data_IF_798396558233
#
_entry.id   IF_798396558233
#
_cell.length_a   1.000
_cell.length_b   1.000
_cell.length_c   1.000
_cell.angle_alpha   90.00
_cell.angle_beta   90.00
_cell.angle_gamma   90.00
#
_symmetry.space_group_name_H-M   'P 1'
#
loop_
_entity.id
_entity.type
_entity.pdbx_description
1 polymer ?
#
# COMPACT_ATOMS: atom_id res chain seq x y z
N UNK A 1 6.08 22.37 -34.21
CA UNK A 1 7.12 21.10 -34.09
C UNK A 1 7.96 21.19 -35.50
N UNK A 2 8.97 21.69 -35.31
CA UNK A 2 10.24 21.47 -36.51
C UNK A 2 10.80 20.50 -36.76
N UNK A 3 10.19 19.56 -37.33
CA UNK A 3 10.98 18.20 -37.70
C UNK A 3 12.16 18.83 -38.45
N UNK A 4 13.30 18.17 -38.22
CA UNK A 4 14.77 18.54 -38.82
C UNK A 4 14.31 17.56 -40.53
N UNK A 5 14.15 18.32 -41.39
CA UNK A 5 14.41 17.61 -42.70
C UNK A 5 15.24 17.14 -42.79
N UNK A 6 15.64 15.86 -42.47
CA UNK A 6 16.75 14.28 -42.97
C UNK A 6 17.58 14.00 -41.63
N UNK A 7 16.90 14.32 -40.69
CA UNK A 7 17.31 13.37 -39.36
C UNK A 7 17.34 12.17 -39.49
N UNK A 8 18.23 10.91 -40.02
CA UNK A 8 17.85 9.78 -39.81
C UNK A 8 17.71 8.90 -38.24
N UNK A 9 17.26 8.73 -37.32
CA UNK A 9 16.97 8.35 -36.25
C UNK A 9 17.99 6.93 -36.53
N UNK A 10 18.58 6.54 -35.16
CA UNK A 10 19.64 5.89 -34.99
C UNK A 10 18.77 4.22 -35.08
N UNK A 11 18.91 3.46 -35.40
CA UNK A 11 18.39 1.88 -35.72
C UNK A 11 18.11 1.33 -33.99
N UNK A 12 17.22 0.38 -33.82
CA UNK A 12 16.89 0.17 -32.52
C UNK A 12 18.17 -0.99 -32.16
N UNK A 13 19.21 -1.22 -33.19
CA UNK A 13 20.23 -2.34 -32.51
C UNK A 13 21.80 -0.98 -32.33
N UNK A 14 21.42 0.34 -32.94
CA UNK A 14 22.54 1.04 -32.25
C UNK A 14 22.17 1.53 -31.25
N UNK A 15 20.89 1.91 -30.92
CA UNK A 15 20.35 2.45 -29.37
C UNK A 15 20.57 1.45 -28.41
N UNK A 16 20.37 0.42 -28.74
CA UNK A 16 20.56 -0.53 -27.38
C UNK A 16 22.10 -0.91 -27.11
N UNK A 17 23.13 -0.78 -28.29
CA UNK A 17 24.53 -0.68 -28.24
C UNK A 17 24.96 0.22 -27.52
N UNK A 18 24.91 1.61 -27.93
CA UNK A 18 24.68 2.56 -27.15
C UNK A 18 23.90 2.90 -25.52
N UNK A 19 23.00 2.60 -25.30
CA UNK A 19 22.61 1.93 -23.77
C UNK A 19 23.07 1.15 -23.46
N UNK A 20 23.68 -0.01 -23.58
CA UNK A 20 24.18 -0.78 -22.95
C UNK A 20 25.88 -0.38 -22.42
N UNK A 21 26.40 0.40 -23.35
CA UNK A 21 27.83 1.20 -23.50
C UNK A 21 27.76 2.33 -21.94
N UNK A 22 26.62 3.10 -22.60
CA UNK A 22 26.44 4.12 -21.34
C UNK A 22 26.23 3.12 -19.71
N UNK A 23 25.88 2.88 -20.08
CA UNK A 23 25.05 1.41 -18.62
C UNK A 23 26.53 0.76 -18.11
N UNK A 24 27.15 -0.05 -18.71
CA UNK A 24 28.31 -0.20 -18.70
C UNK A 24 29.52 0.62 -17.57
N UNK A 25 29.44 2.23 -18.88
CA UNK A 25 30.57 3.62 -18.20
C UNK A 25 30.07 3.68 -16.79
N UNK A 26 28.28 3.40 -16.49
CA UNK A 26 27.71 4.13 -15.04
C UNK A 26 28.01 3.33 -14.08
N UNK A 27 27.75 1.99 -14.26
CA UNK A 27 28.31 0.79 -13.59
C UNK A 27 29.48 0.93 -13.09
N UNK A 28 30.71 1.02 -14.12
CA UNK A 28 32.21 1.30 -13.59
C UNK A 28 32.02 2.45 -12.69
N UNK A 29 31.57 3.30 -13.15
CA UNK A 29 31.59 4.70 -11.98
C UNK A 29 31.07 4.98 -10.85
N UNK A 30 30.09 4.08 -10.86
CA UNK A 30 29.23 4.11 -9.76
C UNK A 30 30.12 2.97 -8.73
N UNK A 31 30.66 2.01 -9.33
CA UNK A 31 31.49 0.77 -8.50
C UNK A 31 32.60 1.95 -7.74
N UNK A 32 33.73 2.52 -8.76
CA UNK A 32 34.37 3.60 -8.27
C UNK A 32 34.35 4.68 -7.15
N UNK A 33 32.62 5.47 -7.34
CA UNK A 33 32.76 6.27 -6.50
C UNK A 33 31.92 5.39 -5.23
N UNK A 34 31.38 3.94 -5.33
CA UNK A 34 30.97 3.50 -3.71
C UNK A 34 31.95 3.05 -2.88
N UNK A 35 33.38 2.84 -3.55
CA UNK A 35 34.49 2.40 -2.94
C UNK A 35 34.84 3.08 -2.10
N UNK A 36 34.64 4.56 -2.04
CA UNK A 36 34.83 5.99 -1.38
C UNK A 36 34.33 6.19 -0.11
N UNK A 37 32.98 5.25 0.19
CA UNK A 37 32.41 5.64 1.29
C UNK A 37 32.53 4.60 1.87
N UNK A 38 32.39 5.10 3.51
CA UNK A 38 32.60 4.02 4.22
C UNK A 38 30.50 3.36 5.05
N UNK A 39 29.80 4.60 4.20
CA UNK A 39 28.27 3.49 5.21
C UNK A 39 27.53 4.01 3.75
N UNK A 40 26.63 2.65 3.42
CA UNK A 40 25.39 3.27 2.71
C UNK A 40 24.22 2.78 3.45
N UNK A 41 23.23 3.81 3.16
CA UNK A 41 22.01 3.15 3.14
C UNK A 41 21.33 2.81 1.84
N UNK A 42 20.22 1.36 1.85
CA UNK A 42 19.56 1.37 1.01
C UNK A 42 17.95 1.16 0.92
N UNK A 43 17.33 1.80 -0.28
CA UNK A 43 15.72 1.35 -0.10
C UNK A 43 15.65 1.05 -1.66
N UNK A 44 14.95 -0.38 -0.81
CA UNK A 44 14.38 -1.32 -1.97
C UNK A 44 12.49 -1.18 -1.80
N UNK A 45 12.28 -1.25 -3.51
CA UNK A 45 10.92 -1.65 -4.39
C UNK A 45 10.54 -2.80 -4.44
N UNK A 46 9.88 -3.48 -4.31
CA UNK A 46 9.84 -4.85 -5.20
C UNK A 46 8.13 -4.91 -5.55
N UNK A 47 7.73 -4.71 -6.58
CA UNK A 47 6.45 -4.55 -7.65
C UNK A 47 5.85 -5.25 -8.52
N UNK A 48 5.39 -5.60 -9.06
CA UNK A 48 5.03 -6.02 -10.29
C UNK A 48 4.06 -5.32 -11.02
N UNK A 49 4.42 -5.41 -12.90
CA UNK A 49 3.47 -5.01 -14.06
C UNK A 49 2.11 -5.43 -14.00
N UNK A 50 1.46 -4.89 -14.84
CA UNK A 50 0.15 -5.52 -15.23
C UNK A 50 0.44 -6.50 -15.95
N UNK A 51 1.87 -7.04 -16.24
CA UNK A 51 1.90 -8.30 -17.22
C UNK A 51 2.53 -9.30 -16.07
N UNK A 52 2.22 -8.77 -14.80
CA UNK A 52 2.83 -9.70 -13.77
C UNK A 52 4.21 -9.71 -13.71
N UNK A 53 4.94 -8.82 -14.62
CA UNK A 53 6.72 -9.38 -14.64
C UNK A 53 6.80 -8.69 -13.24
N UNK A 54 7.71 -9.07 -12.84
CA UNK A 54 8.24 -8.82 -11.18
C UNK A 54 9.38 -8.38 -11.48
N UNK A 55 9.90 -6.64 -10.56
CA UNK A 55 11.12 -6.13 -10.50
C UNK A 55 11.40 -5.54 -9.32
N UNK A 56 13.02 -5.97 -9.10
CA UNK A 56 13.17 -5.22 -7.15
C UNK A 56 14.24 -4.25 -7.94
N UNK A 57 14.14 -2.86 -7.56
CA UNK A 57 14.88 -1.70 -7.42
C UNK A 57 15.81 -1.70 -6.51
N UNK A 58 17.07 -1.52 -5.81
CA UNK A 58 17.80 -1.14 -5.15
C UNK A 58 18.49 0.44 -5.39
N UNK A 59 18.17 1.16 -4.53
CA UNK A 59 18.61 2.67 -4.63
C UNK A 59 19.62 2.39 -3.61
N UNK A 60 20.77 3.11 -3.35
CA UNK A 60 21.71 3.49 -2.64
C UNK A 60 21.71 4.83 -2.09
N UNK A 61 21.68 5.44 -0.68
CA UNK A 61 22.04 6.74 -0.57
C UNK A 61 23.01 7.02 0.71
N UNK A 62 23.76 7.89 0.39
CA UNK A 62 24.97 8.12 0.96
C UNK A 62 25.42 9.27 0.98
N UNK A 63 26.64 9.82 1.57
CA UNK A 63 26.98 11.57 1.61
C UNK A 63 28.66 11.23 0.81
N UNK A 64 28.69 11.92 -0.49
CA UNK A 64 29.80 11.73 -0.85
C UNK A 64 30.73 12.70 0.02
N UNK A 65 31.91 12.59 -0.95
CA UNK A 65 33.34 13.56 -0.21
C UNK A 65 32.97 15.24 -0.50
N UNK A 66 31.67 15.43 -1.18
CA UNK A 66 31.49 17.01 -0.88
C UNK A 66 30.52 17.24 0.11
N UNK A 67 30.50 15.91 0.98
CA UNK A 67 29.24 16.75 2.08
C UNK A 67 28.02 16.66 1.74
N UNK A 68 27.69 15.89 -0.02
CA UNK A 68 26.32 16.10 -0.47
C UNK A 68 25.55 14.56 -0.17
N UNK A 69 24.29 14.92 -0.09
CA UNK A 69 23.47 13.37 0.24
C UNK A 69 23.37 12.77 -1.41
N UNK A 70 23.47 11.79 -1.77
CA UNK A 70 23.32 11.30 -3.48
C UNK A 70 22.51 10.12 -3.13
N UNK A 71 21.47 10.10 -3.89
CA UNK A 71 20.49 8.83 -4.47
C UNK A 71 20.53 8.53 -5.76
N UNK A 72 21.17 7.03 -5.84
CA UNK A 72 21.67 6.57 -6.74
C UNK A 72 21.05 5.16 -7.08
N UNK A 73 20.61 4.58 -8.23
CA UNK A 73 20.25 3.24 -8.43
C UNK A 73 21.38 2.61 -8.91
N UNK A 74 21.51 1.36 -7.69
CA UNK A 74 22.58 0.61 -7.38
C UNK A 74 22.20 -1.10 -8.68
N UNK A 75 20.82 -0.94 -8.52
CA UNK A 75 19.99 -1.97 -9.45
C UNK A 75 18.95 -2.12 -9.68
N UNK A 76 18.91 -2.15 -11.20
CA UNK A 76 17.29 -2.38 -11.47
C UNK A 76 17.42 -4.39 -12.05
N UNK A 77 16.44 -5.05 -10.98
CA UNK A 77 16.60 -6.33 -12.02
C UNK A 77 15.47 -6.73 -12.11
N UNK A 78 14.98 -7.74 -12.82
CA UNK A 78 13.80 -8.58 -13.43
C UNK A 78 13.94 -9.93 -11.88
N UNK A 79 12.54 -9.90 -11.69
CA UNK A 79 12.43 -10.40 -9.85
C UNK A 79 11.84 -11.74 -11.08
N UNK A 80 11.54 -12.64 -11.63
CA UNK A 80 10.95 -13.67 -12.37
C UNK A 80 10.50 -14.84 -11.02
N UNK A 81 10.96 -14.92 -10.17
CA UNK A 81 10.62 -15.44 -9.18
C UNK A 81 9.62 -15.44 -8.25
N UNK A 82 9.67 -16.26 -7.39
CA UNK A 82 8.19 -16.28 -6.39
C UNK A 82 9.47 -15.44 -5.42
N UNK A 83 8.35 -14.48 -5.31
CA UNK A 83 8.57 -13.33 -3.85
C UNK A 83 8.98 -14.07 -2.47
N UNK A 84 9.75 -14.82 -2.44
CA UNK A 84 10.12 -15.85 -0.92
C UNK A 84 10.77 -14.97 -0.47
N UNK A 85 11.13 -15.15 1.12
CA UNK A 85 11.99 -14.34 2.14
C UNK A 85 13.67 -14.62 1.35
N UNK A 86 13.60 -15.74 1.60
CA UNK A 86 14.73 -16.18 0.88
C UNK A 86 15.29 -16.03 -0.39
N UNK A 87 14.50 -15.93 -1.02
CA UNK A 87 14.56 -14.97 -2.84
C UNK A 87 15.14 -14.02 -2.77
N UNK A 88 14.00 -13.36 -1.77
CA UNK A 88 14.42 -11.69 -1.67
C UNK A 88 15.76 -11.38 -1.28
N UNK A 89 16.16 -12.34 -0.10
CA UNK A 89 17.39 -11.80 0.70
C UNK A 89 18.63 -12.19 0.02
N UNK A 90 18.81 -13.49 -0.77
CA UNK A 90 19.50 -13.98 -2.28
C UNK A 90 19.72 -12.58 -2.93
N UNK A 91 18.60 -12.27 -3.44
CA UNK A 91 18.74 -11.13 -4.73
C UNK A 91 19.29 -9.81 -4.16
N UNK A 92 18.92 -9.35 -3.25
CA UNK A 92 19.43 -8.03 -2.02
C UNK A 92 20.69 -8.65 -2.14
N UNK A 93 21.23 -9.66 -1.52
CA UNK A 93 22.71 -9.65 -1.15
C UNK A 93 23.45 -10.15 -2.67
N UNK A 94 23.29 -10.80 -3.24
CA UNK A 94 24.10 -10.82 -4.50
C UNK A 94 24.49 -9.40 -5.31
N UNK A 95 23.33 -8.50 -5.44
CA UNK A 95 23.34 -7.06 -5.93
C UNK A 95 24.18 -6.25 -5.05
N UNK A 96 24.35 -6.48 -4.07
CA UNK A 96 25.04 -5.65 -3.04
C UNK A 96 26.28 -5.98 -3.19
N UNK A 97 26.52 -7.81 -2.98
CA UNK A 97 27.69 -8.03 -3.28
C UNK A 97 29.05 -7.95 -5.05
N UNK A 98 27.74 -7.96 -5.69
CA UNK A 98 28.34 -8.16 -6.92
C UNK A 98 28.92 -6.00 -7.19
N UNK A 99 28.39 -5.51 -6.44
CA UNK A 99 29.24 -3.67 -6.04
C UNK A 99 30.41 -4.05 -5.16
N UNK A 100 30.04 -5.11 -4.31
CA UNK A 100 31.17 -4.70 -3.39
C UNK A 100 31.24 -3.72 -1.93
N UNK A 101 29.55 -3.05 -1.43
CA UNK A 101 28.74 -2.62 -0.67
C UNK A 101 28.24 -3.02 0.27
N UNK A 102 28.07 -4.69 0.42
CA UNK A 102 27.05 -5.21 1.07
C UNK A 102 27.33 -4.94 2.79
N UNK A 103 28.93 -5.29 2.85
CA UNK A 103 29.50 -5.13 4.08
C UNK A 103 29.32 -3.74 4.63
N UNK A 104 29.29 -2.40 3.58
CA UNK A 104 29.21 -1.14 3.56
C UNK A 104 27.50 -1.02 4.20
N UNK A 105 26.61 -1.81 3.82
CA UNK A 105 25.15 -0.98 3.69
C UNK A 105 24.79 -1.59 5.43
N UNK A 106 24.51 -0.27 6.06
CA UNK A 106 23.77 -0.47 7.47
C UNK A 106 22.51 -0.59 7.59
N UNK A 107 21.57 -0.41 6.69
CA UNK A 107 20.19 -0.19 6.48
C UNK A 107 19.51 -0.79 5.43
N UNK A 108 18.54 -1.25 5.44
CA UNK A 108 17.66 -1.44 4.29
C UNK A 108 16.19 -0.69 4.47
N UNK A 109 15.46 0.25 3.92
CA UNK A 109 14.27 0.67 3.75
C UNK A 109 13.44 0.14 2.54
N UNK A 110 12.40 -0.96 3.36
CA UNK A 110 11.23 -1.86 2.57
C UNK A 110 9.98 -1.33 2.86
N UNK A 111 9.10 -1.68 2.22
CA UNK A 111 7.68 -2.15 2.54
C UNK A 111 7.55 -3.21 3.78
N UNK A 112 6.25 -3.22 4.51
CA UNK A 112 5.93 -4.16 5.24
C UNK A 112 5.53 -5.29 5.10
N UNK A 113 5.69 -5.63 4.02
CA UNK A 113 5.23 -7.28 3.48
C UNK A 113 5.89 -8.37 4.19
N UNK A 114 5.42 -9.70 4.63
CA UNK A 114 5.39 -10.47 5.58
C UNK A 114 6.79 -11.24 4.41
N UNK A 115 6.99 -11.81 3.39
CA UNK A 115 8.08 -12.01 2.58
C UNK A 115 9.21 -11.59 2.78
N UNK A 116 8.67 -9.85 2.63
CA UNK A 116 9.90 -8.89 3.21
C UNK A 116 10.48 -8.84 4.28
N UNK A 117 9.43 -9.08 5.48
CA UNK A 117 10.07 -9.50 6.60
C UNK A 117 11.05 -10.39 6.95
N UNK A 118 10.76 -11.39 6.41
CA UNK A 118 11.51 -12.85 6.72
C UNK A 118 12.73 -12.64 5.95
N UNK A 119 12.99 -12.24 4.44
CA UNK A 119 13.92 -11.59 4.13
C UNK A 119 15.24 -11.67 5.02
N UNK A 120 14.74 -10.39 6.01
CA UNK A 120 16.02 -9.94 6.41
C UNK A 120 16.16 -11.14 8.00
N UNK A 121 16.08 -12.08 8.12
CA UNK A 121 16.56 -12.92 8.98
C UNK A 121 17.59 -13.97 8.74
N UNK A 122 18.33 -13.55 7.22
CA UNK A 122 18.88 -13.78 6.72
C UNK A 122 20.15 -13.12 6.28
N UNK A 123 19.83 -11.57 6.28
CA UNK A 123 20.74 -10.05 5.77
C UNK A 123 20.79 -9.44 7.06
N UNK A 124 22.32 -9.07 6.61
CA UNK A 124 23.11 -8.58 7.93
C UNK A 124 22.77 -6.95 8.40
N UNK A 125 22.15 -6.57 7.31
CA UNK A 125 22.10 -4.74 7.41
C UNK A 125 20.88 -4.87 8.26
N UNK A 126 20.73 -3.68 8.68
CA UNK A 126 19.15 -3.63 9.23
C UNK A 126 18.16 -3.25 8.45
N UNK A 127 16.50 -3.63 9.05
CA UNK A 127 15.66 -3.57 8.26
C UNK A 127 14.96 -2.24 8.56
N UNK A 128 14.69 -1.58 8.18
CA UNK A 128 14.01 -0.23 8.51
C UNK A 128 12.20 -0.16 7.43
N UNK A 129 11.64 -0.59 8.36
CA UNK A 129 9.94 -0.44 7.19
C UNK A 129 10.24 1.24 6.78
N UNK A 130 9.34 1.11 5.60
CA UNK A 130 9.02 2.22 5.03
C UNK A 130 7.94 3.05 5.93
N UNK A 131 8.21 4.37 6.61
CA UNK A 131 7.44 4.99 7.21
C UNK A 131 6.32 6.03 6.72
N UNK A 132 6.28 5.97 4.97
CA UNK A 132 5.24 6.30 4.31
C UNK A 132 4.34 5.41 3.91
N UNK A 133 5.41 4.20 3.88
CA UNK A 133 4.11 2.53 3.84
C UNK A 133 3.12 2.66 5.27
N UNK A 134 3.70 2.97 6.36
CA UNK A 134 3.53 2.48 7.46
C UNK A 134 2.26 3.46 7.99
N UNK A 135 2.77 4.91 7.47
CA UNK A 135 1.31 5.93 7.75
C UNK A 135 0.39 5.33 6.93
N UNK A 136 0.51 4.89 5.46
CA UNK A 136 -0.43 5.00 4.66
C UNK A 136 -1.48 3.21 5.23
N UNK A 137 -0.73 2.03 5.62
CA UNK A 137 -1.75 1.00 6.28
C UNK A 137 -2.48 1.46 7.26
N UNK A 138 -1.93 2.50 8.22
CA UNK A 138 -2.47 3.22 9.56
C UNK A 138 -3.91 3.77 8.72
N UNK A 139 -3.76 4.59 7.87
CA UNK A 139 -5.07 5.24 7.20
C UNK A 139 -5.66 3.76 6.72
N UNK A 140 -5.09 3.22 6.10
CA UNK A 140 -6.38 2.21 5.25
C UNK A 140 -7.16 0.83 6.25
N UNK A 141 -5.98 1.08 7.20
CA UNK A 141 -6.62 0.02 8.18
C UNK A 141 -7.67 0.73 9.30
N UNK A 142 -7.57 2.13 9.55
CA UNK A 142 -8.51 2.73 10.18
C UNK A 142 -9.21 3.23 9.54
N UNK A 143 -9.93 3.14 8.11
CA UNK A 143 -10.94 3.94 7.59
C UNK A 143 -11.15 1.94 6.55
N UNK A 144 -11.16 1.05 7.14
CA UNK A 144 -10.89 -0.21 6.37
C UNK A 144 -11.16 -0.01 5.41
N UNK A 145 -10.25 0.32 4.30
CA UNK A 145 -9.74 0.11 3.12
C UNK A 145 -9.26 -1.17 2.30
N UNK A 146 -9.74 -1.43 1.60
CA UNK A 146 -9.31 -2.68 0.26
C UNK A 146 -9.49 -3.91 1.18
N UNK A 147 -9.86 -4.34 2.25
CA UNK A 147 -10.25 -5.45 3.34
C UNK A 147 -10.59 -6.20 2.19
N UNK A 148 -9.76 -7.28 2.77
CA UNK A 148 -10.46 -8.63 1.77
C UNK A 148 -11.71 -9.01 2.39
N UNK A 149 -13.04 -9.15 1.58
CA UNK A 149 -13.84 -10.14 1.80
C UNK A 149 -13.44 -11.84 2.67
N UNK A 150 -13.36 -11.57 4.15
CA UNK A 150 -13.29 -12.46 4.57
C UNK A 150 -14.05 -12.88 6.17
N UNK A 151 -14.75 -13.23 7.01
CA UNK A 151 -15.34 -12.91 8.35
C UNK A 151 -15.79 -11.56 8.66
N UNK A 152 -17.23 -11.62 7.84
CA UNK A 152 -18.27 -11.56 8.59
C UNK A 152 -19.25 -12.98 8.59
N UNK A 153 -18.88 -13.85 9.22
CA UNK A 153 -19.85 -14.82 9.79
C UNK A 153 -20.93 -14.08 10.12
N UNK A 154 -21.96 -14.35 9.77
CA UNK A 154 -23.53 -13.88 10.34
C UNK A 154 -23.76 -14.83 11.30
N UNK A 155 -23.64 -15.00 12.38
CA UNK A 155 -24.19 -15.26 13.97
C UNK A 155 -25.40 -15.68 13.25
N UNK A 156 -25.91 -17.03 12.62
CA UNK A 156 -27.03 -17.76 12.54
C UNK A 156 -27.04 -18.24 13.84
N UNK A 157 -27.82 -17.49 14.68
CA UNK A 157 -28.66 -18.14 15.56
C UNK A 157 -28.80 -20.22 15.35
N UNK A 158 -28.30 -20.24 16.42
CA UNK A 158 -28.46 -21.95 16.44
C UNK A 158 -29.96 -22.24 17.09
N UNK A 159 -31.04 -21.95 16.74
CA UNK A 159 -32.42 -22.65 16.88
C UNK A 159 -31.89 -24.49 16.72
N UNK A 160 -32.38 -24.91 18.00
CA UNK A 160 -32.44 -26.51 17.92
C UNK A 160 -33.34 -26.83 17.48
N UNK A 161 -32.87 -28.21 16.08
CA UNK A 161 -34.54 -28.56 15.95
C UNK A 161 -34.60 -29.71 17.15
N UNK A 162 -36.13 -30.23 17.48
CA UNK A 162 -36.95 -30.92 17.98
C UNK A 162 -37.01 -31.73 17.00
N UNK A 163 -37.17 -33.52 17.67
CA UNK A 163 -37.61 -34.03 16.88
C UNK A 163 -38.93 -34.52 16.61
N UNK A 164 -39.32 -34.85 15.10
CA UNK A 164 -40.90 -35.20 15.30
C UNK A 164 -40.48 -36.13 13.74
N UNK A 165 -40.29 -37.64 14.21
CA UNK A 165 -40.42 -38.65 13.57
C UNK A 165 -41.88 -38.71 12.20
N UNK A 166 -41.55 -38.56 11.24
CA UNK A 166 -42.65 -39.66 10.29
C UNK A 166 -41.90 -40.47 8.86
N UNK A 167 -42.34 -42.07 9.17
CA UNK A 167 -42.03 -42.64 8.27
C UNK A 167 -42.03 -42.89 6.59
N UNK A 168 -41.52 -43.37 6.20
CA UNK A 168 -41.20 -44.24 4.98
C UNK A 168 -42.00 -44.16 3.86
N UNK A 169 -42.04 -44.74 2.80
CA UNK A 169 -42.97 -44.74 1.43
C UNK A 169 -42.33 -45.00 0.13
N UNK A 170 -41.58 -46.31 0.06
CA UNK A 170 -41.05 -47.26 -1.12
C UNK A 170 -41.30 -46.58 -2.30
N UNK A 171 -40.42 -47.39 -3.49
CA UNK A 171 -40.75 -47.66 -4.66
C UNK A 171 -40.33 -46.92 -5.61
N UNK A 172 -39.16 -47.04 -6.81
CA UNK A 172 -38.52 -48.33 -7.38
C UNK A 172 -37.74 -48.38 -8.17
N UNK A 173 -36.31 -48.74 -8.65
CA UNK A 173 -36.19 -50.09 -9.88
C UNK A 173 -36.46 -48.69 -11.29
N UNK A 174 -34.91 -48.77 -11.96
CA UNK A 174 -34.48 -49.71 -13.25
C UNK A 174 -33.15 -48.91 -12.99
N UNK A 175 -32.32 -50.00 -13.37
CA UNK A 175 -31.14 -50.22 -13.89
C UNK A 175 -30.93 -49.64 -15.78
N UNK A 176 -29.79 -49.54 -16.16
CA UNK A 176 -29.31 -50.77 -17.12
C UNK A 176 -27.84 -49.50 -17.68
N UNK A 177 -26.58 -50.34 -17.49
CA UNK A 177 -25.55 -49.71 -17.62
C UNK A 177 -25.05 -50.40 -19.56
N UNK A 178 -24.76 -49.34 -20.59
CA UNK A 178 -24.31 -50.01 -21.46
C UNK A 178 -23.09 -49.25 -22.14
N UNK A 179 -22.23 -49.33 -21.83
CA UNK A 179 -20.74 -49.35 -22.77
C UNK A 179 -20.68 -49.58 -24.05
N UNK A 180 -20.43 -48.53 -24.56
CA UNK A 180 -19.58 -49.17 -25.80
C UNK A 180 -18.23 -48.15 -26.28
N UNK A 181 -16.99 -48.58 -26.38
CA UNK A 181 -15.77 -47.60 -26.61
C UNK A 181 -16.00 -47.73 -28.39
N UNK A 182 -15.68 -46.12 -28.45
CA UNK A 182 -14.86 -46.68 -29.83
C UNK A 182 -14.30 -45.11 -30.41
N UNK A 183 -12.79 -45.62 -30.68
CA UNK A 183 -11.79 -44.58 -31.07
C UNK A 183 -11.87 -43.59 -31.94
N UNK A 184 -11.94 -42.48 -32.06
CA UNK A 184 -11.32 -42.04 -33.27
C UNK A 184 -11.04 -40.64 -33.58
N UNK A 185 -9.41 -40.28 -34.40
CA UNK A 185 -9.09 -38.96 -34.15
C UNK A 185 -9.24 -37.96 -35.04
N UNK A 186 -9.19 -36.84 -34.41
CA UNK A 186 -9.16 -35.19 -35.69
C UNK A 186 -10.03 -34.42 -35.92
N UNK A 187 -10.46 -33.25 -35.04
CA UNK A 187 -10.40 -31.56 -35.87
C UNK A 187 -11.60 -31.03 -35.52
N UNK A 188 -11.76 -30.10 -34.82
CA UNK A 188 -12.06 -29.15 -35.42
C UNK A 188 -13.11 -27.88 -34.38
N UNK A 189 -12.32 -26.45 -34.27
CA UNK A 189 -12.69 -25.67 -33.99
C UNK A 189 -14.00 -25.51 -32.61
N UNK A 190 -13.74 -24.29 -32.47
CA UNK A 190 -14.53 -23.37 -31.49
C UNK A 190 -15.19 -23.52 -30.19
N UNK A 191 -14.76 -22.11 -29.46
CA UNK A 191 -15.36 -21.55 -28.17
C UNK A 191 -14.99 -21.67 -27.05
N UNK A 192 -14.94 -20.75 -26.12
CA UNK A 192 -14.74 -20.22 -24.58
C UNK A 192 -15.00 -21.41 -23.81
N UNK A 193 -14.52 -20.84 -22.67
CA UNK A 193 -14.84 -20.69 -21.13
C UNK A 193 -14.04 -20.22 -20.43
N UNK A 194 -14.41 -19.50 -19.31
CA UNK A 194 -13.80 -19.25 -17.58
C UNK A 194 -13.46 -20.35 -17.47
N UNK A 195 -12.49 -20.39 -16.34
CA UNK A 195 -11.85 -21.31 -15.63
C UNK A 195 -11.30 -20.21 -14.63
N UNK A 196 -11.19 -21.16 -12.58
CA UNK A 196 -10.90 -20.69 -11.74
C UNK A 196 -9.72 -20.49 -11.74
N UNK A 197 -9.28 -19.37 -10.30
CA UNK A 197 -8.18 -19.28 -9.74
C UNK A 197 -8.29 -20.80 -8.87
N UNK A 198 -7.35 -21.88 -8.49
CA UNK A 198 -7.16 -22.63 -7.77
C UNK A 198 -6.21 -22.26 -6.63
N UNK A 199 -6.62 -23.08 -5.30
CA UNK A 199 -6.13 -22.85 -4.59
C UNK A 199 -4.45 -23.05 -4.33
N UNK A 200 -3.49 -22.82 -3.34
CA UNK A 200 -2.42 -23.08 -2.92
C UNK A 200 -2.78 -23.49 -0.71
N UNK A 201 -2.15 -24.77 -1.33
CA UNK A 201 -2.56 -25.55 -0.26
C UNK A 201 -1.36 -25.16 1.33
N UNK A 202 -2.14 -25.59 2.68
CA UNK A 202 -1.29 -25.61 3.53
C UNK A 202 -0.42 -26.90 3.97
N UNK A 203 1.11 -26.50 3.88
CA UNK A 203 2.02 -27.50 3.98
C UNK A 203 2.10 -27.69 5.70
N UNK A 204 1.89 -28.86 6.27
CA UNK A 204 1.72 -28.98 7.81
C UNK A 204 3.70 -29.34 7.39
N UNK A 205 3.95 -29.22 8.84
CA UNK A 205 5.69 -29.71 9.04
C UNK A 205 5.94 -29.59 10.55
N UNK A 206 5.70 -31.14 11.24
CA UNK A 206 5.70 -31.27 12.12
C UNK A 206 7.52 -31.46 12.62
N UNK A 207 7.91 -31.05 13.48
CA UNK A 207 9.36 -31.66 14.31
C UNK A 207 9.49 -31.00 15.39
N UNK A 208 9.46 -32.01 16.49
CA UNK A 208 9.64 -31.89 18.28
C UNK A 208 10.92 -31.64 17.82
N UNK A 209 11.57 -31.24 18.89
CA UNK A 209 12.92 -31.14 19.68
C UNK A 209 13.17 -30.81 21.10
N UNK A 210 13.13 -31.21 21.96
CA UNK A 210 13.90 -30.76 23.20
C UNK A 210 14.71 -30.38 23.37
N UNK A 211 15.12 -29.21 24.07
CA UNK A 211 16.05 -29.36 24.92
C UNK A 211 16.71 -27.51 25.72
N UNK A 212 16.84 -27.80 26.97
CA UNK A 212 17.59 -26.78 27.57
C UNK A 212 16.78 -25.20 28.72
N UNK A 213 16.58 -25.34 29.60
CA UNK A 213 16.23 -24.25 30.81
C UNK A 213 17.71 -23.85 30.70
N UNK A 214 18.62 -22.64 30.54
CA UNK A 214 18.99 -22.41 31.18
C UNK A 214 18.85 -21.09 31.76
N UNK A 215 18.93 -21.06 32.72
CA UNK A 215 18.93 -20.03 34.36
C UNK A 215 19.89 -18.58 34.11
N UNK A 216 19.66 -17.44 33.97
CA UNK A 216 20.64 -16.43 34.30
C UNK A 216 20.18 -15.65 34.90
N UNK A 217 20.44 -14.69 35.80
CA UNK A 217 19.77 -14.28 37.03
C UNK A 217 20.89 -12.72 36.58
N UNK A 218 19.68 -11.55 36.47
CA UNK A 218 20.07 -10.34 36.62
C UNK A 218 19.19 -9.26 37.22
N UNK A 219 19.53 -9.11 38.16
CA UNK A 219 19.30 -7.83 39.43
C UNK A 219 19.40 -6.46 38.59
N UNK A 220 18.22 -5.91 38.39
CA UNK A 220 17.92 -4.74 38.76
C UNK A 220 18.56 -3.42 38.53
N UNK A 221 18.08 -2.24 38.06
CA UNK A 221 17.93 -0.66 38.26
C UNK A 221 19.36 -0.24 36.57
N UNK A 222 18.24 0.13 35.39
CA UNK A 222 18.21 1.10 35.51
C UNK A 222 16.79 1.94 34.77
N UNK A 223 16.51 3.30 35.67
CA UNK A 223 15.29 3.61 34.75
C UNK A 223 15.03 4.24 33.53
N UNK A 224 14.19 3.30 33.15
CA UNK A 224 13.96 3.34 31.99
C UNK A 224 12.57 4.21 31.91
N UNK A 225 12.66 5.59 31.31
CA UNK A 225 11.30 6.18 31.33
C UNK A 225 10.43 5.69 29.87
N UNK A 226 9.56 4.67 30.86
CA UNK A 226 8.87 3.90 30.11
C UNK A 226 7.62 4.74 29.20
N UNK A 227 7.95 4.78 28.20
CA UNK A 227 7.10 5.79 26.83
C UNK A 227 5.84 4.95 26.45
N UNK A 228 5.48 4.45 27.86
CA UNK A 228 4.18 3.74 28.00
C UNK A 228 3.20 3.85 26.56
N UNK A 229 2.91 4.28 25.20
CA UNK A 229 1.33 4.40 24.82
C UNK A 229 0.24 3.89 24.38
N UNK A 230 0.50 3.10 25.89
CA UNK A 230 -0.62 2.34 26.35
C UNK A 230 -1.81 2.82 27.27
N UNK A 231 -1.07 3.95 28.31
CA UNK A 231 -1.88 3.90 29.41
C UNK A 231 -2.79 4.69 29.12
N UNK A 232 -3.83 4.51 29.57
CA UNK A 232 -5.62 5.01 29.83
C UNK A 232 -6.12 5.34 28.12
N UNK A 233 -5.39 4.71 27.17
CA UNK A 233 -5.67 4.88 25.79
C UNK A 233 -6.79 3.30 25.30
N UNK A 234 -6.44 2.21 25.76
CA UNK A 234 -7.00 1.03 25.18
C UNK A 234 -9.06 0.51 25.71
N UNK A 235 -8.83 1.09 26.89
CA UNK A 235 -10.09 0.57 27.22
C UNK A 235 -11.77 1.32 26.34
N UNK A 236 -11.05 2.75 26.17
CA UNK A 236 -12.17 3.54 25.38
C UNK A 236 -12.24 3.65 24.19
N UNK A 237 -11.51 2.68 23.64
CA UNK A 237 -11.47 2.45 21.47
C UNK A 237 -12.28 0.64 21.72
N UNK A 238 -12.83 0.58 22.17
CA UNK A 238 -13.68 -0.73 21.92
C UNK A 238 -15.01 -0.73 21.53
N UNK A 239 -15.89 0.39 22.10
CA UNK A 239 -17.15 0.18 21.97
C UNK A 239 -18.26 0.47 20.77
N UNK A 240 -17.62 1.07 19.83
CA UNK A 240 -18.45 0.98 18.74
C UNK A 240 -17.89 1.48 16.79
N UNK A 241 -16.43 0.98 17.54
CA UNK A 241 -15.81 1.38 15.95
C UNK A 241 -15.97 0.43 14.75
N UNK A 242 -16.93 -0.82 14.08
CA UNK A 242 -17.20 -1.08 13.40
C UNK A 242 -18.26 -0.70 12.29
N UNK A 243 -19.23 0.48 12.77
CA UNK A 243 -20.53 0.70 12.19
C UNK A 243 -19.92 1.93 11.52
N UNK A 244 -19.28 2.90 12.31
CA UNK A 244 -18.35 3.78 11.54
C UNK A 244 -17.45 3.80 10.86
N UNK A 245 -16.85 3.07 10.93
CA UNK A 245 -15.70 2.50 9.70
C UNK A 245 -16.10 1.73 8.36
N UNK A 246 -17.35 1.13 8.68
CA UNK A 246 -18.50 0.62 7.36
C UNK A 246 -18.72 1.59 7.05
N UNK A 247 -19.50 2.51 7.39
CA UNK A 247 -20.25 3.75 6.95
C UNK A 247 -19.04 4.91 5.86
N UNK A 248 -17.96 5.09 6.59
CA UNK A 248 -16.69 5.89 6.39
C UNK A 248 -16.39 5.23 4.87
N UNK A 249 -16.03 3.60 4.93
CA UNK A 249 -15.90 2.99 4.09
C UNK A 249 -16.39 3.20 3.00
N UNK A 250 -17.82 2.66 2.89
CA UNK A 250 -18.98 2.59 1.86
C UNK A 250 -19.20 3.95 1.28
N UNK A 251 -19.02 5.91 1.88
CA UNK A 251 -18.73 6.68 1.00
C UNK A 251 -17.90 6.39 -0.01
N UNK A 252 -16.83 6.34 0.94
CA UNK A 252 -15.08 6.32 -0.15
C UNK A 252 -15.69 5.32 -1.47
N UNK A 253 -16.08 4.38 -1.26
CA UNK A 253 -16.14 3.21 -2.17
C UNK A 253 -17.02 3.60 -3.26
N UNK A 254 -18.11 4.50 -3.03
CA UNK A 254 -19.47 4.94 -3.74
C UNK A 254 -18.16 5.95 -5.00
N UNK A 255 -17.43 6.93 -4.08
CA UNK A 255 -16.88 7.66 -5.10
C UNK A 255 -15.26 7.57 -5.44
N UNK A 256 -15.09 5.91 -5.06
CA UNK A 256 -14.41 5.17 -6.52
C UNK A 256 -14.71 4.32 -7.31
N UNK A 257 -15.77 4.20 -6.90
CA UNK A 257 -16.63 3.27 -7.91
C UNK A 257 -17.32 4.77 -9.06
N UNK A 258 -17.61 5.85 -9.00
CA UNK A 258 -18.24 6.98 -9.35
C UNK A 258 -17.46 7.51 -10.52
N UNK A 259 -15.45 7.81 -9.88
CA UNK A 259 -14.79 8.31 -10.84
C UNK A 259 -13.91 7.20 -11.58
N UNK A 260 -14.07 5.41 -11.26
CA UNK A 260 -14.20 4.63 -12.23
C UNK A 260 -15.33 4.57 -13.56
N UNK A 261 -16.15 5.09 -13.07
CA UNK A 261 -17.09 4.83 -14.10
C UNK A 261 -17.43 5.89 -15.20
N UNK A 262 -17.27 7.48 -14.27
CA UNK A 262 -16.27 8.55 -15.48
C UNK A 262 -15.59 8.02 -16.41
N UNK A 263 -14.44 7.31 -15.46
CA UNK A 263 -12.94 7.29 -16.24
C UNK A 263 -13.56 6.73 -17.71
N UNK A 264 -14.25 5.49 -17.36
CA UNK A 264 -14.64 4.57 -18.49
C UNK A 264 -15.82 5.10 -19.58
N UNK A 265 -16.88 6.01 -19.16
CA UNK A 265 -17.60 6.17 -19.75
C UNK A 265 -16.89 8.05 -20.37
N UNK A 266 -16.81 7.42 -21.95
CA UNK A 266 -16.85 9.13 -22.81
C UNK A 266 -17.96 9.98 -22.70
N UNK A 267 -19.28 9.66 -22.36
CA UNK A 267 -20.16 10.35 -22.32
C UNK A 267 -20.14 10.96 -20.55
N UNK A 268 -20.32 10.65 -19.79
CA UNK A 268 -19.93 11.22 -18.27
C UNK A 268 -18.83 11.88 -18.50
N UNK A 269 -17.13 11.06 -19.24
CA UNK A 269 -16.25 12.01 -19.21
C UNK A 269 -16.46 13.19 -19.88
N UNK A 270 -17.11 13.41 -21.20
CA UNK A 270 -17.62 14.56 -21.71
C UNK A 270 -18.50 15.75 -21.36
N UNK A 271 -19.24 15.09 -20.36
CA UNK A 271 -20.22 16.03 -19.34
C UNK A 271 -19.17 16.50 -18.61
N UNK A 272 -18.43 16.02 -17.70
CA UNK A 272 -17.32 16.93 -16.71
C UNK A 272 -16.29 17.57 -17.47
N UNK A 273 -15.95 17.32 -18.45
CA UNK A 273 -14.93 18.10 -18.69
C UNK A 273 -15.90 19.20 -19.63
N UNK A 274 -16.74 19.31 -19.75
CA UNK A 274 -17.76 20.41 -20.74
C UNK A 274 -18.22 21.41 -18.87
N UNK A 275 -18.66 20.70 -18.44
CA UNK A 275 -18.75 21.51 -16.92
C UNK A 275 -17.86 21.96 -16.13
N UNK A 276 -16.61 21.55 -15.92
CA UNK A 276 -15.71 22.34 -15.93
C UNK A 276 -14.94 23.16 -16.50
N UNK A 277 -15.18 23.25 -17.88
CA UNK A 277 -14.77 24.26 -18.89
C UNK A 277 -16.17 25.62 -18.24
N UNK A 278 -17.02 25.65 -17.72
CA UNK A 278 -17.97 26.84 -17.32
C UNK A 278 -17.17 26.70 -16.12
N UNK A 279 -17.16 26.45 -15.20
CA UNK A 279 -17.00 26.86 -14.26
C UNK A 279 -14.85 27.40 -13.90
N UNK A 280 -14.49 26.83 -15.11
CA UNK A 280 -12.93 27.06 -14.91
C UNK A 280 -12.20 26.30 -14.45
N UNK A 281 -12.63 25.26 -14.06
CA UNK A 281 -11.43 23.98 -13.16
C UNK A 281 -10.90 23.51 -14.42
N UNK A 282 -9.70 23.62 -13.84
CA UNK A 282 -8.20 22.23 -14.39
C UNK A 282 -8.32 21.18 -13.80
N UNK A 283 -8.69 20.79 -12.55
CA UNK A 283 -7.90 19.77 -12.19
C UNK A 283 -9.02 18.56 -12.14
N UNK A 284 -8.55 17.41 -12.23
CA UNK A 284 -9.11 15.68 -12.63
C UNK A 284 -9.81 15.58 -11.52
N UNK A 285 -10.47 14.68 -11.73
CA UNK A 285 -11.16 13.36 -10.74
C UNK A 285 -10.17 12.22 -10.57
N UNK A 286 -9.61 12.42 -9.15
CA UNK A 286 -8.62 11.40 -9.37
C UNK A 286 -8.90 10.33 -8.98
N UNK A 287 -8.12 9.40 -9.52
CA UNK A 287 -8.40 7.58 -9.12
C UNK A 287 -7.51 7.17 -7.44
N UNK A 288 -8.31 6.73 -6.94
CA UNK A 288 -7.98 6.41 -5.49
C UNK A 288 -7.12 4.84 -5.90
N UNK A 289 -5.88 4.24 -5.38
CA UNK A 289 -5.18 3.33 -5.84
C UNK A 289 -4.72 2.69 -4.72
N UNK A 290 -4.86 1.37 -4.17
CA UNK A 290 -4.06 0.57 -3.34
C UNK A 290 -2.71 0.67 -2.81
N UNK A 291 -1.77 0.99 -3.93
CA UNK A 291 -0.85 0.85 -3.87
C UNK A 291 0.29 2.24 -3.96
N UNK A 292 -0.43 3.55 -4.25
CA UNK A 292 0.03 4.41 -4.23
C UNK A 292 -0.98 5.15 -3.04
N UNK A 293 0.29 5.99 -1.90
CA UNK A 293 0.47 6.62 -0.82
C UNK A 293 -0.83 7.89 -0.93
N UNK A 294 -1.57 8.21 0.02
CA UNK A 294 -2.32 9.35 -0.43
C UNK A 294 -3.26 9.48 -1.07
N UNK A 295 -3.29 8.40 -1.91
CA UNK A 295 -4.40 8.24 -3.03
C UNK A 295 -5.86 8.73 -2.76
N UNK A 296 -6.29 7.77 -1.47
CA UNK A 296 -7.57 8.12 -1.14
C UNK A 296 -7.79 9.79 -0.62
N UNK A 297 -6.82 10.57 0.13
CA UNK A 297 -7.59 11.55 0.23
C UNK A 297 -7.12 12.61 -0.63
N UNK A 298 -6.64 12.41 -2.26
CA UNK A 298 -6.62 12.80 -3.30
C UNK A 298 -8.08 12.73 -3.90
N UNK A 299 -8.57 11.45 -3.78
CA UNK A 299 -10.05 11.03 -4.39
C UNK A 299 -10.80 12.15 -3.48
N UNK A 300 -10.88 11.78 -2.12
CA UNK A 300 -11.63 12.93 -1.75
C UNK A 300 -11.75 14.14 -1.60
N UNK A 301 -10.46 14.31 -2.13
CA UNK A 301 -10.07 16.48 -2.11
C UNK A 301 -10.81 16.89 -3.58
N UNK A 302 -10.70 15.84 -4.69
CA UNK A 302 -11.11 15.72 -6.17
C UNK A 302 -12.80 16.01 -6.10
N UNK A 303 -13.27 14.62 -4.95
CA UNK A 303 -14.61 14.70 -5.09
C UNK A 303 -15.26 15.85 -4.53
N UNK A 304 -14.68 16.71 -3.18
CA UNK A 304 -15.44 17.92 -2.85
C UNK A 304 -15.26 19.14 -3.38
N UNK A 305 -13.89 19.01 -3.91
CA UNK A 305 -13.60 20.16 -5.08
C UNK A 305 -14.85 20.24 -6.65
N UNK A 306 -15.04 19.02 -6.70
CA UNK A 306 -16.24 18.94 -7.84
C UNK A 306 -17.53 18.92 -7.74
N UNK A 307 -17.62 18.96 -5.91
CA UNK A 307 -19.02 18.65 -5.91
C UNK A 307 -20.16 19.16 -6.36
N UNK A 308 -20.24 20.64 -6.71
CA UNK A 308 -20.75 21.42 -7.59
C UNK A 308 -21.50 20.35 -9.02
N UNK A 309 -20.13 20.30 -9.83
CA UNK A 309 -20.10 19.27 -10.69
C UNK A 309 -20.94 18.38 -10.86
N UNK A 310 -20.85 17.23 -9.82
CA UNK A 310 -21.36 15.83 -9.53
C UNK A 310 -22.47 16.39 -9.21
N UNK A 311 -22.98 17.44 -8.46
CA UNK A 311 -24.98 17.77 -7.95
C UNK A 311 -25.36 17.67 -9.63
N UNK A 312 -24.83 18.78 -10.99
CA UNK A 312 -25.77 19.02 -11.74
C UNK A 312 -25.55 18.00 -12.68
N UNK A 313 -24.83 17.06 -12.52
CA UNK A 313 -24.57 15.82 -13.33
C UNK A 313 -25.76 14.78 -12.90
N UNK A 314 -25.94 14.60 -11.65
CA UNK A 314 -27.23 14.21 -10.93
C UNK A 314 -27.92 14.07 -11.15
N UNK A 315 -28.65 16.04 -11.24
CA UNK A 315 -30.28 16.13 -11.23
C UNK A 315 -30.30 16.28 -12.88
N UNK A 316 -29.11 16.09 -14.17
CA UNK A 316 -29.47 16.08 -15.40
C UNK A 316 -28.69 14.75 -16.19
N UNK A 317 -28.99 13.45 -15.05
CA UNK A 317 -28.47 11.96 -15.15
C UNK A 317 -29.65 11.51 -16.18
N UNK A 318 -30.83 11.72 -15.96
CA UNK A 318 -32.24 11.01 -17.20
C UNK A 318 -32.13 11.60 -18.79
N UNK A 319 -31.23 13.08 -18.54
CA UNK A 319 -31.30 13.44 -19.79
C UNK A 319 -29.82 12.90 -20.69
N UNK A 320 -28.76 12.42 -19.89
CA UNK A 320 -27.79 11.57 -20.61
C UNK A 320 -28.22 10.45 -21.34
N UNK A 321 -27.58 10.38 -22.37
CA UNK A 321 -28.02 9.22 -23.46
C UNK A 321 -27.16 7.99 -22.78
N UNK A 322 -27.59 7.14 -21.43
CA UNK A 322 -26.96 6.24 -20.77
C UNK A 322 -28.48 5.27 -20.90
N UNK A 323 -27.55 3.90 -20.73
CA UNK A 323 -28.12 2.76 -20.82
C UNK A 323 -28.80 2.51 -19.22
N UNK A 324 -30.49 2.15 -19.05
CA UNK A 324 -30.52 1.84 -17.95
C UNK A 324 -30.31 1.08 -16.94
N UNK A 325 -29.00 0.00 -17.37
CA UNK A 325 -28.14 -0.59 -16.37
C UNK A 325 -27.11 0.77 -16.24
N UNK A 326 -26.40 1.22 -16.83
CA UNK A 326 -25.69 2.67 -16.48
C UNK A 326 -26.07 3.29 -15.32
N UNK A 327 -27.89 3.68 -15.47
CA UNK A 327 -28.26 4.66 -14.87
C UNK A 327 -28.14 4.34 -13.67
N UNK A 328 -28.54 3.13 -13.01
CA UNK A 328 -28.88 2.30 -11.98
C UNK A 328 -27.59 2.77 -11.24
N UNK A 329 -26.38 2.29 -12.07
CA UNK A 329 -25.14 2.07 -11.24
C UNK A 329 -24.49 3.11 -10.95
N UNK A 330 -24.88 4.20 -11.71
CA UNK A 330 -24.74 5.51 -11.41
C UNK A 330 -25.37 6.27 -10.55
N UNK A 331 -26.58 5.74 -9.88
CA UNK A 331 -27.72 6.46 -8.92
C UNK A 331 -27.04 5.85 -7.44
N UNK A 332 -26.66 4.45 -7.95
CA UNK A 332 -26.11 3.48 -6.67
C UNK A 332 -24.76 4.39 -5.92
N UNK A 333 -24.28 5.23 -6.40
CA UNK A 333 -22.43 5.79 -6.53
C UNK A 333 -23.31 7.09 -6.08
N UNK A 334 -24.29 7.49 -6.22
CA UNK A 334 -25.01 9.24 -5.47
C UNK A 334 -24.70 8.99 -4.25
N UNK A 335 -23.94 9.85 -3.62
CA UNK A 335 -23.55 10.51 -2.41
C UNK A 335 -24.90 11.45 -1.46
N UNK A 336 -25.33 10.42 -0.25
CA UNK A 336 -26.28 11.26 0.11
C UNK A 336 -25.75 12.59 1.11
N UNK A 337 -26.48 13.08 2.21
CA UNK A 337 -26.45 14.20 2.86
C UNK A 337 -25.19 14.01 3.76
N UNK A 338 -25.21 12.75 4.50
CA UNK A 338 -24.63 12.60 5.50
C UNK A 338 -23.11 11.84 5.39
N UNK A 339 -23.03 11.26 3.62
CA UNK A 339 -21.89 10.96 3.50
C UNK A 339 -20.79 11.94 2.54
N UNK A 340 -21.31 13.39 2.30
CA UNK A 340 -20.90 14.01 2.02
C UNK A 340 -20.05 14.70 3.13
N UNK A 341 -20.86 14.80 4.75
CA UNK A 341 -20.14 15.28 5.78
C UNK A 341 -18.80 14.68 6.35
N UNK A 342 -19.39 13.08 6.14
CA UNK A 342 -17.91 12.16 5.88
C UNK A 342 -16.98 12.64 5.41
N UNK A 343 -16.84 13.09 4.09
CA UNK A 343 -16.03 13.05 3.17
C UNK A 343 -15.29 14.64 3.59
N UNK A 344 -16.03 15.11 4.15
CA UNK A 344 -15.53 16.24 4.30
C UNK A 344 -14.54 16.28 5.53
N UNK A 345 -15.02 15.77 6.75
CA UNK A 345 -14.26 14.89 7.87
C UNK A 345 -13.34 14.21 7.58
N UNK A 346 -13.19 13.15 6.82
CA UNK A 346 -12.11 12.23 6.17
C UNK A 346 -11.13 13.63 5.74
N UNK A 347 -11.49 13.90 4.78
CA UNK A 347 -10.59 14.97 4.34
C UNK A 347 -10.10 16.30 4.94
N UNK A 348 -10.42 16.60 6.30
CA UNK A 348 -9.61 17.14 7.04
C UNK A 348 -8.68 16.22 8.09
N UNK A 349 -9.40 15.63 8.61
CA UNK A 349 -8.06 14.35 9.02
C UNK A 349 -6.87 14.10 8.33
N UNK A 350 -7.08 13.76 7.19
CA UNK A 350 -6.16 12.79 6.31
C UNK A 350 -4.98 14.17 5.92
N UNK A 351 -5.68 15.47 6.10
CA UNK A 351 -4.44 16.69 5.37
C UNK A 351 -3.40 16.44 6.11
N UNK A 352 -2.78 16.32 7.45
CA UNK A 352 -2.07 15.93 8.27
C UNK A 352 -1.38 14.58 7.93
N UNK A 353 -1.86 13.99 7.54
CA UNK A 353 -1.77 12.47 7.32
C UNK A 353 -0.68 13.19 5.38
N UNK A 354 -1.49 13.67 4.64
CA UNK A 354 -1.01 14.21 3.32
C UNK A 354 0.18 14.52 3.57
N UNK A 355 0.57 16.19 4.82
CA UNK A 355 1.30 16.50 4.83
C UNK A 355 2.95 15.51 5.29
N UNK A 356 2.37 14.62 6.37
CA UNK A 356 2.91 14.12 7.01
C UNK A 356 3.94 12.93 5.70
N UNK A 357 2.83 12.55 4.94
CA UNK A 357 3.72 11.54 3.81
C UNK A 357 4.65 12.23 2.68
N UNK A 358 4.45 13.56 2.88
CA UNK A 358 5.05 14.35 1.76
C UNK A 358 6.25 14.71 2.60
N UNK A 359 6.29 15.16 3.38
CA UNK A 359 7.48 15.25 4.54
C UNK A 359 8.75 14.19 4.21
N UNK A 360 8.20 13.03 4.85
CA UNK A 360 9.01 11.72 4.79
C UNK A 360 9.33 11.02 3.55
N UNK A 361 8.77 11.30 2.34
CA UNK A 361 9.24 11.08 0.89
C UNK A 361 9.60 12.32 0.41
N UNK A 362 10.46 12.97 0.95
CA UNK A 362 10.95 14.17 0.33
C UNK A 362 12.61 13.38 -0.35
N UNK A 363 13.35 13.48 -1.03
CA UNK A 363 14.17 13.49 -2.19
C UNK A 363 16.04 14.03 -1.98
N UNK A 364 15.45 15.36 -1.34
CA UNK A 364 16.87 16.95 -1.34
C UNK A 364 17.37 16.02 -0.23
N UNK A 365 16.81 15.83 1.03
CA UNK A 365 17.20 15.58 2.21
C UNK A 365 17.26 14.62 3.16
N UNK A 366 17.57 14.56 4.05
CA UNK A 366 17.60 12.95 5.19
C UNK A 366 15.84 13.20 5.51
N UNK A 367 15.15 12.42 5.47
CA UNK A 367 13.73 12.04 5.92
C UNK A 367 14.03 11.07 7.38
N UNK A 368 14.89 10.33 7.68
CA UNK A 368 15.07 9.80 8.79
C UNK A 368 14.96 10.48 9.89
N UNK A 369 15.86 11.79 10.04
CA UNK A 369 15.54 12.52 11.07
C UNK A 369 14.32 13.52 11.43
N UNK A 370 13.81 13.63 10.38
CA UNK A 370 12.18 13.62 10.82
C UNK A 370 11.22 12.70 11.22
N UNK A 371 11.87 11.41 11.13
CA UNK A 371 10.35 10.90 11.15
C UNK A 371 9.75 10.81 12.55
N UNK A 372 10.07 10.84 13.76
CA UNK A 372 10.36 10.51 15.01
C UNK A 372 9.55 12.26 15.28
N UNK A 373 9.92 13.16 15.33
CA UNK A 373 8.82 14.23 14.96
C UNK A 373 7.56 14.65 14.08
N UNK A 374 7.82 14.09 12.96
CA UNK A 374 6.21 13.42 12.39
C UNK A 374 4.69 12.53 12.83
N UNK A 375 5.92 11.28 13.14
CA UNK A 375 5.10 10.70 13.88
C UNK A 375 4.36 11.20 15.21
N UNK A 376 5.07 11.93 16.42
CA UNK A 376 4.99 12.63 17.75
C UNK A 376 3.32 13.69 16.87
N UNK A 377 4.01 14.43 16.05
CA UNK A 377 2.99 15.49 15.78
C UNK A 377 1.19 14.99 15.31
N UNK A 378 2.05 13.86 13.88
CA UNK A 378 0.66 13.74 13.87
C UNK A 378 0.14 12.41 15.61
N UNK A 379 0.55 11.98 16.27
CA UNK A 379 -0.07 11.35 17.01
C UNK A 379 -0.45 12.82 18.43
N UNK A 380 0.11 13.86 18.60
CA UNK A 380 -0.35 15.21 19.24
C UNK A 380 -1.71 15.46 18.46
N UNK A 381 -2.13 15.96 17.20
CA UNK A 381 -2.92 15.93 16.11
C UNK A 381 -4.24 15.04 16.59
N UNK A 382 -3.95 13.85 16.81
CA UNK A 382 -5.25 12.79 16.74
C UNK A 382 -5.58 12.39 17.82
N UNK A 383 -4.49 13.00 18.95
CA UNK A 383 -5.15 12.84 20.51
C UNK A 383 -6.22 14.20 21.28
N UNK A 384 -5.39 15.54 20.39
CA UNK A 384 -6.31 16.90 20.43
C UNK A 384 -7.93 16.08 20.13
N UNK A 385 -8.96 17.02 21.01
CA UNK A 385 -10.36 16.62 21.08
C UNK A 385 -10.74 17.68 20.50
N UNK A 386 -10.57 18.34 19.45
CA UNK A 386 -11.42 19.67 19.42
C UNK A 386 -12.07 20.23 18.26
N UNK A 387 -12.03 19.03 17.63
CA UNK A 387 -13.32 18.50 16.47
C UNK A 387 -14.33 18.52 17.02
N UNK A 388 -15.33 18.52 15.74
CA UNK A 388 -16.81 17.98 15.54
C UNK A 388 -16.40 16.15 15.92
N UNK A 389 -17.62 15.81 16.54
CA UNK A 389 -18.00 14.32 17.00
C UNK A 389 -17.54 13.37 15.88
N UNK A 390 -17.63 13.99 15.07
CA UNK A 390 -16.94 12.26 13.49
C UNK A 390 -15.53 13.15 13.08
N UNK A 391 -14.99 14.01 13.54
CA UNK A 391 -13.45 14.18 13.32
C UNK A 391 -13.03 13.50 14.71
N UNK A 392 -13.34 13.43 15.89
CA UNK A 392 -13.09 13.23 17.03
C UNK A 392 -12.78 11.56 16.72
N UNK A 393 -14.30 10.92 16.61
CA UNK A 393 -13.83 9.69 16.23
C UNK A 393 -13.60 9.19 15.19
N UNK A 394 -13.14 9.75 13.79
CA UNK A 394 -12.08 9.49 13.08
C UNK A 394 -10.53 9.12 13.52
N UNK A 395 -10.15 10.32 14.60
CA UNK A 395 -8.83 10.62 15.19
C UNK A 395 -9.07 9.60 15.76
N UNK A 396 -9.85 9.23 16.80
CA UNK A 396 -9.59 7.74 17.51
C UNK A 396 -9.23 6.66 16.73
N UNK A 397 -10.06 6.30 15.72
CA UNK A 397 -9.85 5.28 14.97
C UNK A 397 -8.43 5.16 14.60
N UNK A 398 -7.63 6.40 14.07
CA UNK A 398 -6.16 6.45 13.68
C UNK A 398 -5.60 6.28 14.50
N UNK A 399 -6.00 6.85 15.61
CA UNK A 399 -4.84 6.85 16.93
C UNK A 399 -4.72 5.30 17.13
N UNK A 400 -6.02 4.40 17.40
CA UNK A 400 -5.50 3.42 17.47
C UNK A 400 -4.54 2.23 16.62
N UNK A 401 -4.81 2.77 15.17
CA UNK A 401 -4.05 2.02 14.47
C UNK A 401 -2.69 2.34 14.44
N UNK A 402 -2.06 4.09 14.71
CA UNK A 402 -1.11 4.56 14.99
C UNK A 402 -0.06 3.45 15.76
N UNK A 403 -0.74 3.66 17.38
CA UNK A 403 -0.23 3.09 18.28
C UNK A 403 0.22 1.07 18.08
N UNK A 404 -1.04 0.48 17.33
CA UNK A 404 -0.75 -0.79 16.98
C UNK A 404 0.49 -0.66 16.61
N UNK A 405 0.79 0.10 14.85
CA UNK A 405 1.65 -0.07 14.01
C UNK A 405 3.53 0.12 14.36
N UNK A 406 3.20 1.52 15.70
CA UNK A 406 4.29 1.67 16.38
C UNK A 406 4.63 0.98 17.82
N UNK A 407 3.92 0.55 18.36
CA UNK A 407 3.99 -0.70 19.36
C UNK A 407 4.52 -1.79 18.93
N UNK A 408 4.34 -2.31 17.79
CA UNK A 408 4.65 -3.70 17.08
C UNK A 408 5.94 -3.75 16.53
N UNK A 409 6.20 -2.41 16.77
CA UNK A 409 7.55 -2.39 15.93
C UNK A 409 8.38 -1.09 17.03
N UNK A 410 9.18 -1.70 18.30
CA UNK A 410 9.72 -0.34 19.13
C UNK A 410 10.64 -0.12 18.58
N UNK A 411 11.42 -1.39 18.04
CA UNK A 411 12.94 -1.40 17.27
C UNK A 411 13.23 -0.40 16.86
N UNK A 412 11.96 0.04 16.03
CA UNK A 412 12.27 1.50 14.46
C UNK A 412 11.81 2.42 15.62
N UNK A 413 10.71 2.46 16.22
CA UNK A 413 11.06 3.76 16.56
C UNK A 413 11.62 4.18 17.65
N UNK A 414 12.26 3.84 18.55
CA UNK A 414 13.57 4.34 18.61
C UNK A 414 14.80 4.56 18.19
N UNK A 415 14.69 3.78 16.82
CA UNK A 415 16.01 4.31 15.96
C UNK A 415 15.40 5.56 15.23
N UNK A 416 14.09 5.80 15.21
CA UNK A 416 13.60 7.50 14.56
C UNK A 416 13.89 8.13 15.95
N UNK A 417 13.81 7.78 17.08
CA UNK A 417 14.03 8.82 18.01
C UNK A 417 15.55 8.96 18.42
N UNK A 418 15.90 8.18 18.28
CA UNK A 418 17.79 8.34 17.84
C UNK A 418 17.71 9.30 17.18
N UNK A 419 17.80 8.85 15.63
CA UNK A 419 18.50 9.76 14.57
C UNK A 419 17.61 11.28 14.61
N UNK A 420 16.77 11.66 15.04
CA UNK A 420 15.93 13.20 15.43
C UNK A 420 16.41 13.34 16.24
N UNK A 421 17.04 12.87 17.79
CA UNK A 421 18.23 13.52 18.57
C UNK A 421 19.74 13.47 17.97
N UNK A 422 19.59 13.33 16.93
CA UNK A 422 21.12 13.27 16.27
C UNK A 422 21.12 14.58 15.19
N UNK A 423 19.65 14.55 14.90
CA UNK A 423 19.18 15.32 13.56
C UNK A 423 19.54 16.91 14.28
N UNK A 424 18.89 17.17 15.37
CA UNK A 424 18.59 18.36 16.14
C UNK A 424 20.25 18.49 17.06
N UNK A 425 20.89 17.61 17.36
CA UNK A 425 22.32 18.14 17.80
C UNK A 425 23.38 18.46 16.77
N UNK A 426 23.17 18.02 15.29
CA UNK A 426 24.02 18.35 14.11
C UNK A 426 23.34 19.72 13.70
N UNK A 427 22.42 20.21 14.48
CA UNK A 427 21.85 21.48 13.45
C UNK A 427 21.48 21.12 11.55
N UNK A 428 21.43 19.87 11.29
CA UNK A 428 20.72 19.37 10.44
C UNK A 428 19.51 20.35 9.81
N UNK A 429 19.04 20.97 10.76
CA UNK A 429 17.72 21.75 10.44
C UNK A 429 18.26 22.99 9.70
N UNK A 430 19.30 23.67 9.67
CA UNK A 430 19.76 24.79 9.29
C UNK A 430 20.14 24.83 8.15
N UNK A 431 20.26 23.47 7.50
CA UNK A 431 20.68 23.61 6.22
C UNK A 431 19.18 23.65 5.42
N UNK A 432 18.00 23.60 6.04
CA UNK A 432 16.53 23.71 5.10
C UNK A 432 16.35 24.92 4.79
N UNK A 433 16.81 25.94 5.12
CA UNK A 433 16.45 27.80 4.22
C UNK A 433 17.52 27.68 3.39
#
# INVERSE_FOLDING_TARGET
MIFFLGYKPPTRRTAQRQLKRLCNNHTRWLVAELKRIDTLAVTTDLWSDKKMNSYMCLTGHYINSDSKLQSKVLSFTAFPERHTGGQISYTIKKELKRLQVYDKTHTITCDGAANIKKSFESLKPKRVHCLGHKLHLIVCNALCLWVKKQQINETEDQGEPMNESFEDGDSSIITTNNSNDFDDTHNTDIDQTTWHESDMIDDDDLSSGEDDAMSDDSSDTSDVVNDNWKEGVLEDLTSITCIEQYTINQAIKKCRDFVKAVSKSSILSNFINKEKGKDKLSNSLMIDCKSRWSSTHRLVQSILFHKSIIGRLYAEKYELNLTRKQLIKLTGYELNRDEWIILDCVQEVLNSFFDATKLVSGKQYSTIGLGYFTVNNLKEYIEERDGNHEVDQLKRLLLRQLINYFDNDADQYDFLKVSYLFSITLNVFDLYE
#
